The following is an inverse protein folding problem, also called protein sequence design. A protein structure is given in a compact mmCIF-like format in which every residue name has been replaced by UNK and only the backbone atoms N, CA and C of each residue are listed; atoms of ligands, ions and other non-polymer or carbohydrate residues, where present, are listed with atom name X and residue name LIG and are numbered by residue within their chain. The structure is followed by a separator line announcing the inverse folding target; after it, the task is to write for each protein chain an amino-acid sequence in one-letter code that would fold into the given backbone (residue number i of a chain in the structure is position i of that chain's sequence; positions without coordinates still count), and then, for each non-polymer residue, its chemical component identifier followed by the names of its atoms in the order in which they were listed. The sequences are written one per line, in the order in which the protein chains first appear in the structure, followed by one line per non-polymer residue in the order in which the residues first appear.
data_IF_612367287892
#
_entry.id   IF_612367287892
#
_cell.length_a   1.000
_cell.length_b   1.000
_cell.length_c   1.000
_cell.angle_alpha   90.00
_cell.angle_beta   90.00
_cell.angle_gamma   90.00
#
_symmetry.space_group_name_H-M   'P 1'
#
loop_
_entity.id
_entity.type
_entity.pdbx_description
1 polymer ?
#
# COMPACT_ATOMS: atom_id res chain seq x y z
N UNK A 1 19.25 10.28 -11.78
CA UNK A 1 18.48 9.81 -10.17
C UNK A 1 17.00 9.43 -10.02
N UNK A 2 17.09 8.30 -9.62
CA UNK A 2 15.94 7.16 -9.48
C UNK A 2 15.37 7.60 -7.78
N UNK A 3 14.64 8.33 -7.56
CA UNK A 3 13.70 8.92 -6.68
C UNK A 3 13.40 7.49 -5.92
N UNK A 4 13.19 7.43 -4.66
CA UNK A 4 13.42 6.70 -3.74
C UNK A 4 12.38 6.24 -3.41
N UNK A 5 11.61 5.12 -3.66
CA UNK A 5 10.28 4.92 -2.68
C UNK A 5 10.38 4.58 -1.63
N UNK A 6 9.27 5.07 -0.80
CA UNK A 6 9.20 4.66 0.71
C UNK A 6 7.55 4.69 0.83
N UNK A 7 7.20 3.02 1.13
CA UNK A 7 5.44 2.98 1.37
C UNK A 7 5.02 2.19 2.39
N UNK A 8 3.91 2.34 2.98
CA UNK A 8 3.79 1.69 3.77
C UNK A 8 2.29 1.21 3.15
N UNK A 9 2.35 -0.56 3.91
CA UNK A 9 1.37 -1.06 3.36
C UNK A 9 0.60 -1.84 4.41
N UNK A 10 -1.10 -1.63 4.16
CA UNK A 10 -1.82 -2.15 5.16
C UNK A 10 -2.55 -3.63 4.95
N UNK A 11 -2.47 -4.13 5.42
CA UNK A 11 -2.80 -5.73 4.63
C UNK A 11 -3.55 -6.79 5.49
N UNK A 12 -4.62 -7.64 5.08
CA UNK A 12 -5.18 -8.59 5.53
C UNK A 12 -4.64 -9.77 5.22
N UNK A 13 -3.77 -9.73 4.41
CA UNK A 13 -3.22 -11.22 3.86
C UNK A 13 -3.85 -11.78 3.19
N UNK A 14 -4.68 -11.15 2.42
CA UNK A 14 -5.28 -11.16 0.94
C UNK A 14 -4.15 -11.15 -0.36
N UNK A 15 -4.78 -11.82 -1.51
CA UNK A 15 -4.08 -12.11 -2.92
C UNK A 15 -3.89 -10.34 -3.28
N UNK A 16 -4.30 -9.40 -3.24
CA UNK A 16 -4.11 -8.36 -3.73
C UNK A 16 -3.06 -7.57 -2.76
N UNK A 17 -3.07 -7.80 -1.54
CA UNK A 17 -1.72 -7.56 -0.64
C UNK A 17 -0.22 -8.11 -1.25
N UNK A 18 -0.22 -9.64 -1.33
CA UNK A 18 0.66 -10.23 -1.93
C UNK A 18 1.47 -9.20 -3.18
N UNK A 19 0.48 -9.40 -3.93
CA UNK A 19 0.53 -8.71 -5.40
C UNK A 19 1.47 -7.47 -4.93
N UNK A 20 0.83 -6.50 -4.40
CA UNK A 20 1.24 -5.32 -4.23
C UNK A 20 2.78 -5.32 -3.38
N UNK A 21 3.20 -6.16 -2.98
CA UNK A 21 4.17 -6.83 -1.98
C UNK A 21 5.47 -6.70 -2.70
N UNK A 22 5.42 -7.64 -3.93
CA UNK A 22 5.89 -8.19 -4.91
C UNK A 22 6.01 -6.91 -5.84
N UNK A 23 5.48 -6.18 -6.02
CA UNK A 23 5.81 -4.60 -7.28
C UNK A 23 6.31 -3.97 -6.65
N UNK A 24 6.20 -3.80 -5.22
CA UNK A 24 7.04 -3.07 -4.44
C UNK A 24 8.78 -3.37 -3.96
N UNK A 25 8.63 -4.60 -4.06
CA UNK A 25 9.75 -5.28 -3.90
C UNK A 25 11.02 -5.25 -5.66
N UNK A 26 10.33 -5.41 -6.83
CA UNK A 26 10.62 -5.53 -8.19
C UNK A 26 10.94 -3.76 -8.14
N UNK A 27 10.64 -2.77 -7.59
CA UNK A 27 10.42 -1.52 -7.71
C UNK A 27 11.93 -1.12 -7.00
N UNK A 28 12.49 -2.20 -6.28
CA UNK A 28 13.42 -1.85 -5.24
C UNK A 28 13.15 -0.87 -4.61
N UNK A 29 11.97 -0.21 -4.07
CA UNK A 29 11.75 0.73 -3.14
C UNK A 29 11.71 0.12 -1.95
N UNK A 30 11.70 0.91 -0.97
CA UNK A 30 11.41 0.64 0.61
C UNK A 30 9.91 0.12 1.19
N UNK A 31 9.69 -0.45 1.75
CA UNK A 31 8.20 -0.50 2.53
C UNK A 31 8.23 -1.20 3.96
N UNK A 32 7.20 -0.73 4.94
CA UNK A 32 6.98 -1.21 5.91
C UNK A 32 5.32 -2.03 5.62
N UNK A 33 4.80 -2.91 6.26
CA UNK A 33 3.53 -3.48 5.86
C UNK A 33 3.77 -3.89 7.47
N UNK A 34 2.09 -3.67 7.85
CA UNK A 34 1.20 -3.64 8.77
C UNK A 34 -0.13 -4.71 8.84
N UNK A 35 -0.01 -5.69 9.52
CA UNK A 35 -0.81 -6.54 9.31
C UNK A 35 -2.08 -6.85 10.00
N UNK A 36 -3.26 -6.60 9.78
CA UNK A 36 -4.35 -7.08 10.65
C UNK A 36 -4.24 -8.01 11.82
N UNK A 37 -4.64 -7.49 12.29
CA UNK A 37 -4.87 -8.68 13.71
C UNK A 37 -3.51 -8.34 14.87
N UNK A 38 -2.13 -8.17 13.51
CA UNK A 38 -1.00 -8.16 14.35
C UNK A 38 -0.35 -6.74 14.82
N UNK A 39 -0.62 -5.84 13.86
CA UNK A 39 -0.33 -4.31 13.89
C UNK A 39 -1.46 -3.28 14.07
N UNK A 40 -2.54 -3.42 13.70
CA UNK A 40 -3.42 -2.85 13.72
C UNK A 40 -4.90 -3.81 14.18
N UNK A 41 -5.97 -3.41 14.65
CA UNK A 41 -7.19 -3.85 14.54
C UNK A 41 -8.10 -3.35 13.46
N UNK A 42 -9.28 -3.69 12.81
CA UNK A 42 -10.32 -3.24 11.60
C UNK A 42 -10.45 -2.41 12.06
N UNK A 43 -11.05 -2.04 13.55
CA UNK A 43 -11.62 -0.42 13.90
C UNK A 43 -10.23 0.64 13.60
N UNK A 44 -9.18 0.56 14.15
CA UNK A 44 -8.25 1.74 14.15
C UNK A 44 -8.18 1.67 12.24
N UNK A 45 -7.94 0.66 11.63
CA UNK A 45 -8.05 1.10 10.03
C UNK A 45 -9.28 1.83 9.70
N UNK A 46 -10.80 1.42 10.10
CA UNK A 46 -11.57 1.98 9.09
C UNK A 46 -11.44 3.51 10.01
N UNK A 47 -11.31 3.75 10.88
CA UNK A 47 -11.23 5.26 11.58
C UNK A 47 -10.04 5.95 10.82
N UNK A 48 -8.78 5.57 10.34
CA UNK A 48 -7.93 5.90 9.23
C UNK A 48 -8.39 5.97 7.67
N UNK A 49 -8.89 5.19 7.26
CA UNK A 49 -8.81 5.05 5.87
C UNK A 49 -10.96 5.30 5.32
N UNK A 50 -11.64 4.94 6.08
CA UNK A 50 -12.77 5.19 5.97
C UNK A 50 -13.19 3.60 6.68
N UNK A 51 -15.10 4.20 6.89
CA UNK A 51 -15.71 2.79 6.88
C UNK A 51 -15.78 1.76 5.72
N UNK A 52 -15.61 2.09 4.62
CA UNK A 52 -15.70 1.71 3.32
C UNK A 52 -14.37 0.76 2.49
N UNK A 53 -13.64 1.58 3.20
CA UNK A 53 -12.22 1.10 2.72
C UNK A 53 -11.46 -0.42 2.74
N UNK A 54 -10.66 -0.63 1.69
CA UNK A 54 -10.89 -1.95 0.97
C UNK A 54 -9.42 -2.21 1.84
N UNK A 55 -8.96 -3.70 1.83
CA UNK A 55 -7.64 -3.95 1.68
C UNK A 55 -7.17 -4.67 -0.14
N UNK A 56 -5.51 -3.94 -0.25
CA UNK A 56 -4.69 -3.51 0.64
C UNK A 56 -4.94 -1.89 0.43
N UNK A 57 -4.04 -0.97 2.10
CA UNK A 57 -4.28 0.00 1.68
C UNK A 57 -2.46 0.76 1.38
N UNK A 58 -2.43 1.07 0.81
CA UNK A 58 -1.19 2.19 0.55
C UNK A 58 -0.49 3.72 0.46
N UNK A 59 0.41 3.71 1.06
CA UNK A 59 0.42 5.24 1.18
C UNK A 59 2.17 5.00 0.66
N UNK A 60 2.35 6.03 -0.53
CA UNK A 60 3.76 6.49 -0.76
C UNK A 60 4.20 7.63 -0.42
N UNK A 61 5.45 7.90 0.01
CA UNK A 61 6.27 8.98 0.07
C UNK A 61 5.17 9.83 0.87
N UNK A 62 4.61 9.47 1.95
CA UNK A 62 3.77 10.42 3.29
C UNK A 62 2.19 10.52 2.47
N UNK A 63 1.78 10.11 1.30
CA UNK A 63 0.63 10.29 0.37
C UNK A 63 0.13 8.86 0.92
N UNK A 64 -1.45 8.98 1.25
CA UNK A 64 -2.26 7.93 0.60
C UNK A 64 -2.90 7.80 -0.38
N UNK A 65 -2.69 6.88 -0.91
CA UNK A 65 -2.97 6.80 -2.54
C UNK A 65 -4.02 5.60 -2.34
N UNK A 66 -4.49 5.00 -1.81
CA UNK A 66 -5.51 3.79 -1.78
C UNK A 66 -5.58 2.60 -2.19
N UNK A 67 -5.95 1.17 -2.74
CA UNK A 67 -6.01 -0.08 -3.14
C UNK A 67 -4.82 -0.36 -3.99
N UNK A 68 -4.85 -1.18 -4.62
CA UNK A 68 -4.16 -2.24 -5.11
C UNK A 68 -4.26 -1.12 -6.87
N UNK A 69 -5.57 -0.99 -6.98
CA UNK A 69 -6.33 -0.51 -8.54
C UNK A 69 -5.52 1.10 -8.44
N UNK A 70 -5.92 2.06 -7.41
CA UNK A 70 -5.14 3.05 -7.38
C UNK A 70 -3.71 3.48 -7.29
N UNK A 71 -3.34 2.13 -6.63
CA UNK A 71 -1.51 2.29 -6.41
C UNK A 71 -0.97 1.73 -8.05
N UNK A 72 -1.59 0.83 -8.67
CA UNK A 72 -1.02 0.54 -10.22
C UNK A 72 -1.44 2.35 -10.85
N UNK A 73 -2.33 2.62 -10.98
CA UNK A 73 -2.31 4.15 -11.74
C UNK A 73 -1.71 5.05 -11.33
N UNK A 74 -1.47 4.98 -10.01
CA UNK A 74 0.11 5.87 -9.40
C UNK A 74 1.25 5.91 -10.34
N UNK A 75 1.79 4.75 -9.97
CA UNK A 75 2.74 4.29 -10.65
C UNK A 75 2.57 4.06 -12.12
N UNK A 76 1.75 4.15 -12.54
CA UNK A 76 1.39 4.03 -14.47
C UNK A 76 1.64 5.82 -14.40
N UNK A 77 0.89 6.68 -14.12
CA UNK A 77 0.92 8.47 -13.92
C UNK A 77 2.10 8.68 -13.67
N UNK A 78 3.39 8.36 -13.03
CA UNK A 78 4.60 8.74 -12.31
C UNK A 78 5.50 8.17 -13.62
N UNK A 79 5.16 7.36 -14.60
CA UNK A 79 5.92 6.71 -15.32
C UNK A 79 7.13 5.13 -14.89
N UNK A 80 6.66 5.00 -13.53
CA UNK A 80 7.26 4.25 -12.83
C UNK A 80 7.11 2.60 -13.36
N UNK A 81 5.83 2.65 -14.56
CA UNK A 81 5.64 1.51 -14.92
C UNK A 81 5.20 1.44 -16.27
#
# INVERSE_FOLDING_TARGET
VTEKITAVLYTDGNQECERIRMLLKSLGGEYLEYTLGLDFSDRQFRMEFGKNAEYPQITINNEHIGSLKETLNYFKTKGIL
#
